data_IF_656842553412
#
_entry.id   IF_656842553412
#
_cell.length_a   1.000
_cell.length_b   1.000
_cell.length_c   1.000
_cell.angle_alpha   90.00
_cell.angle_beta   90.00
_cell.angle_gamma   90.00
#
_symmetry.space_group_name_H-M   'P 1'
#
loop_
_entity.id
_entity.type
_entity.pdbx_description
1 polymer ?
#
# COMPACT_ATOMS: atom_id res chain seq x y z
N UNK A 1 -20.12 -14.25 -18.24
CA UNK A 1 -19.92 -13.49 -19.82
C UNK A 1 -19.47 -13.70 -20.53
N UNK A 2 -19.31 -14.07 -21.89
CA UNK A 2 -18.31 -14.19 -22.74
C UNK A 2 -17.45 -12.82 -22.87
N UNK A 3 -16.11 -13.01 -23.31
CA UNK A 3 -15.26 -11.47 -23.13
C UNK A 3 -15.84 -10.86 -24.45
N UNK A 4 -16.68 -10.89 -24.88
CA UNK A 4 -16.81 -10.47 -26.40
C UNK A 4 -17.67 -9.12 -25.86
N UNK A 5 -18.95 -9.70 -24.80
CA UNK A 5 -20.05 -9.18 -24.45
C UNK A 5 -19.74 -7.71 -23.35
N UNK A 6 -18.17 -8.40 -22.56
CA UNK A 6 -18.00 -7.51 -21.75
C UNK A 6 -17.19 -6.48 -22.07
N UNK A 7 -16.42 -6.76 -23.36
CA UNK A 7 -15.57 -5.49 -24.13
C UNK A 7 -17.08 -4.89 -24.75
N UNK A 8 -17.66 -5.00 -25.07
CA UNK A 8 -18.97 -3.78 -25.82
C UNK A 8 -19.52 -3.59 -25.17
N UNK A 9 -19.88 -3.81 -23.57
CA UNK A 9 -20.25 -3.32 -22.24
C UNK A 9 -19.11 -2.10 -21.46
N UNK A 10 -17.61 -2.09 -22.07
CA UNK A 10 -17.27 -1.29 -21.55
C UNK A 10 -17.05 -0.53 -22.53
N UNK A 11 -16.93 -0.88 -23.82
CA UNK A 11 -17.14 0.51 -24.33
C UNK A 11 -18.17 1.35 -24.88
N UNK A 12 -19.34 1.30 -24.54
CA UNK A 12 -20.59 1.83 -24.64
C UNK A 12 -20.31 2.52 -23.19
N UNK A 13 -19.88 2.01 -22.30
CA UNK A 13 -19.52 3.07 -20.77
C UNK A 13 -18.10 4.07 -21.38
N UNK A 14 -17.71 3.46 -21.76
CA UNK A 14 -16.49 4.41 -22.13
C UNK A 14 -16.72 5.61 -22.97
N UNK A 15 -17.48 5.63 -23.95
CA UNK A 15 -18.05 6.64 -24.87
C UNK A 15 -18.96 7.78 -23.89
N UNK A 16 -19.69 6.61 -23.35
CA UNK A 16 -20.72 7.89 -21.74
C UNK A 16 -19.54 9.42 -21.16
N UNK A 17 -18.62 8.80 -21.04
CA UNK A 17 -17.32 9.36 -20.50
C UNK A 17 -16.58 10.23 -21.19
N UNK A 18 -16.68 9.76 -22.64
CA UNK A 18 -15.47 10.78 -22.71
C UNK A 18 -16.01 11.94 -24.28
N UNK A 19 -16.29 12.69 -23.07
CA UNK A 19 -16.24 14.17 -23.55
C UNK A 19 -17.04 14.95 -22.65
N UNK A 20 -17.15 14.55 -21.22
CA UNK A 20 -17.52 15.12 -19.67
C UNK A 20 -16.58 15.99 -19.57
N UNK A 21 -16.85 17.41 -19.16
CA UNK A 21 -16.49 18.38 -18.68
C UNK A 21 -15.59 17.74 -17.05
N UNK A 22 -14.67 18.55 -16.97
CA UNK A 22 -13.93 18.01 -15.51
C UNK A 22 -14.87 18.59 -14.50
N UNK A 23 -15.69 19.30 -14.78
CA UNK A 23 -16.65 19.86 -13.75
C UNK A 23 -17.75 19.01 -13.48
N UNK A 24 -18.10 18.43 -14.27
CA UNK A 24 -19.27 17.48 -14.34
C UNK A 24 -19.53 17.04 -12.99
N UNK A 25 -20.50 17.10 -12.76
CA UNK A 25 -21.35 16.16 -11.38
C UNK A 25 -21.25 14.71 -11.68
N UNK A 26 -21.11 13.60 -11.05
CA UNK A 26 -21.99 12.59 -11.16
C UNK A 26 -22.55 11.86 -9.99
N UNK A 27 -23.15 11.13 -10.20
CA UNK A 27 -23.91 10.29 -8.86
C UNK A 27 -22.62 9.37 -8.49
N UNK A 28 -23.67 8.38 -7.02
CA UNK A 28 -22.73 7.42 -7.28
C UNK A 28 -22.99 6.74 -7.98
N UNK A 29 -23.64 5.68 -9.14
CA UNK A 29 -23.96 4.84 -10.04
C UNK A 29 -22.95 4.92 -10.94
N UNK A 30 -22.98 6.35 -11.71
CA UNK A 30 -22.15 6.52 -12.69
C UNK A 30 -20.48 6.87 -12.55
N UNK A 31 -20.32 7.07 -10.70
CA UNK A 31 -19.18 7.23 -10.30
C UNK A 31 -18.29 6.03 -9.82
N UNK A 32 -18.80 4.70 -9.44
CA UNK A 32 -18.87 3.50 -9.20
C UNK A 32 -18.28 3.02 -10.97
N UNK A 33 -19.02 3.07 -11.48
CA UNK A 33 -19.17 2.71 -13.35
C UNK A 33 -18.11 3.73 -13.76
N UNK A 34 -17.76 4.21 -13.37
CA UNK A 34 -15.99 5.16 -14.10
C UNK A 34 -15.02 4.54 -13.15
N UNK A 35 -15.23 3.83 -11.96
CA UNK A 35 -14.20 3.46 -11.28
C UNK A 35 -13.89 2.08 -11.43
N UNK A 36 -15.21 1.92 -12.47
CA UNK A 36 -14.89 -0.16 -12.24
C UNK A 36 -15.31 -1.27 -11.03
N UNK A 37 -15.68 0.01 -9.85
CA UNK A 37 -16.41 -1.11 -8.59
C UNK A 37 -17.43 -1.26 -8.17
N UNK A 38 -18.35 -1.90 -7.48
CA UNK A 38 -19.55 -1.87 -7.23
C UNK A 38 -19.68 -0.56 -6.05
N UNK A 39 -20.98 -0.28 -6.27
CA UNK A 39 -21.25 0.88 -5.39
C UNK A 39 -21.17 0.69 -3.95
N UNK A 40 -21.11 -0.58 -3.45
CA UNK A 40 -20.83 -0.53 -1.94
C UNK A 40 -19.57 -0.78 -1.65
N UNK A 41 -18.32 -0.83 -2.80
CA UNK A 41 -17.39 -0.93 -2.45
C UNK A 41 -16.93 0.90 -2.59
N UNK A 42 -17.44 1.35 -3.27
CA UNK A 42 -16.93 2.91 -3.08
C UNK A 42 -17.93 3.73 -2.30
N UNK A 43 -18.69 3.10 -1.72
CA UNK A 43 -19.50 3.51 -0.33
C UNK A 43 -18.51 3.00 0.90
N UNK A 44 -18.06 2.22 0.71
CA UNK A 44 -16.64 1.35 1.56
C UNK A 44 -15.66 2.37 2.20
N UNK A 45 -15.34 2.88 0.40
CA UNK A 45 -14.14 4.06 0.21
C UNK A 45 -14.59 5.37 1.11
N UNK A 46 -15.77 5.88 1.07
CA UNK A 46 -15.87 7.04 1.41
C UNK A 46 -15.47 6.96 3.27
N UNK A 47 -16.77 5.73 3.33
CA UNK A 47 -16.42 6.12 5.22
C UNK A 47 -15.57 5.84 5.98
N UNK A 48 -13.98 5.26 5.40
CA UNK A 48 -13.03 4.62 5.61
C UNK A 48 -11.94 6.16 5.45
N UNK A 49 -12.45 6.76 4.79
CA UNK A 49 -11.26 8.00 4.16
C UNK A 49 -10.68 8.00 3.11
N UNK A 50 -10.58 6.57 2.75
CA UNK A 50 -9.98 5.76 1.26
C UNK A 50 -10.15 6.17 -0.21
N UNK A 51 -11.36 6.67 0.08
CA UNK A 51 -11.90 6.99 -1.59
C UNK A 51 -11.56 8.60 -2.12
N UNK A 52 -12.01 9.15 -3.52
CA UNK A 52 -12.41 10.31 -4.46
C UNK A 52 -13.17 11.37 -3.33
N UNK A 53 -12.68 12.38 -3.22
CA UNK A 53 -13.67 13.68 -2.31
C UNK A 53 -15.12 13.31 -3.37
N UNK A 54 -15.97 13.88 -2.44
CA UNK A 54 -16.99 14.21 -2.45
C UNK A 54 -18.03 15.13 -2.20
N UNK A 55 -19.28 15.92 -2.66
CA UNK A 55 -19.72 16.54 -2.50
C UNK A 55 -21.36 16.00 -1.69
N UNK A 56 -21.15 16.44 -0.99
CA UNK A 56 -22.70 15.96 -0.02
C UNK A 56 -23.39 17.32 0.69
N UNK A 57 -24.32 17.70 -0.12
CA UNK A 57 -25.00 19.18 -0.26
C UNK A 57 -25.72 18.94 1.46
N UNK A 58 -25.57 20.23 2.32
CA UNK A 58 -26.03 19.92 3.75
C UNK A 58 -27.49 20.56 3.49
N UNK A 59 -27.99 19.83 3.81
CA UNK A 59 -29.73 20.51 3.63
C UNK A 59 -30.00 21.71 5.16
N UNK A 60 -29.12 22.80 5.46
CA UNK A 60 -29.65 23.16 6.08
C UNK A 60 -29.68 22.80 7.59
N UNK A 61 -30.45 23.01 8.76
CA UNK A 61 -30.31 22.67 10.03
C UNK A 61 -30.90 21.12 9.73
N UNK A 62 -31.15 20.25 8.76
CA UNK A 62 -31.17 18.79 8.65
C UNK A 62 -29.99 18.04 9.34
N UNK A 63 -30.31 17.27 10.89
CA UNK A 63 -29.36 16.10 10.80
C UNK A 63 -29.12 14.96 10.06
N UNK A 64 -30.06 14.53 9.12
CA UNK A 64 -30.15 13.46 8.07
C UNK A 64 -29.02 13.21 7.59
N UNK A 65 -28.74 11.45 8.08
CA UNK A 65 -27.42 11.09 7.86
C UNK A 65 -27.20 10.51 6.48
N UNK A 66 -28.56 10.48 5.69
CA UNK A 66 -28.71 9.74 4.46
C UNK A 66 -28.79 11.14 3.31
N UNK A 67 -27.76 12.21 3.20
CA UNK A 67 -28.01 13.54 2.44
C UNK A 67 -27.48 12.49 0.64
N UNK A 68 -27.74 12.71 -0.19
CA UNK A 68 -27.20 12.61 -1.74
C UNK A 68 -25.96 12.83 -1.17
N UNK A 69 -24.99 11.82 -2.04
CA UNK A 69 -23.40 11.98 -2.22
C UNK A 69 -23.34 12.05 -4.07
N UNK A 70 -22.30 12.82 -4.48
CA UNK A 70 -22.17 13.02 -5.97
C UNK A 70 -20.45 13.45 -5.88
N UNK A 71 -20.11 13.30 -7.22
CA UNK A 71 -18.75 13.44 -6.88
C UNK A 71 -18.43 14.60 -8.27
N UNK A 72 -17.42 15.05 -8.36
CA UNK A 72 -17.12 15.75 -9.60
C UNK A 72 -15.83 14.73 -10.05
N UNK A 73 -15.82 14.95 -11.87
CA UNK A 73 -15.02 14.33 -12.98
C UNK A 73 -13.95 14.45 -12.77
N UNK A 74 -12.90 15.30 -12.45
CA UNK A 74 -12.36 15.66 -12.24
C UNK A 74 -11.28 15.14 -11.01
N UNK A 75 -12.02 14.74 -9.26
CA UNK A 75 -11.21 13.96 -8.51
C UNK A 75 -11.87 12.57 -8.64
N UNK A 76 -12.75 12.09 -9.29
CA UNK A 76 -12.48 10.76 -9.50
C UNK A 76 -11.65 10.28 -10.70
N UNK A 77 -10.85 11.64 -11.75
CA UNK A 77 -9.67 11.00 -12.57
C UNK A 77 -8.95 11.55 -11.94
N UNK A 78 -8.39 12.34 -10.80
CA UNK A 78 -7.52 12.44 -9.87
C UNK A 78 -7.00 11.16 -8.65
N UNK A 79 -8.13 10.74 -8.23
CA UNK A 79 -7.71 9.78 -7.57
C UNK A 79 -7.50 8.36 -8.31
N UNK A 80 -8.09 7.93 -9.45
CA UNK A 80 -8.07 6.73 -9.86
C UNK A 80 -6.47 6.86 -10.54
N UNK A 81 -6.14 8.29 -11.21
CA UNK A 81 -4.39 8.38 -11.58
C UNK A 81 -3.45 8.10 -10.33
N UNK A 82 -3.60 8.70 -9.06
CA UNK A 82 -3.15 8.39 -7.83
C UNK A 82 -2.84 6.45 -7.62
N UNK A 83 -3.82 6.06 -7.96
CA UNK A 83 -3.72 4.53 -7.44
C UNK A 83 -3.00 3.77 -8.30
N UNK A 84 -2.68 4.35 -9.44
CA UNK A 84 -1.57 3.68 -10.63
C UNK A 84 -0.32 2.74 -10.26
N UNK A 85 -0.35 1.94 -10.39
CA UNK A 85 1.18 1.03 -9.91
C UNK A 85 1.63 0.62 -11.17
N UNK A 86 2.82 0.48 -11.34
CA UNK A 86 3.30 -0.29 -12.56
C UNK A 86 3.74 -1.53 -12.43
N UNK A 87 3.96 -2.39 -10.80
CA UNK A 87 4.49 -3.22 -10.64
C UNK A 87 3.75 -3.90 -9.60
N UNK A 88 3.40 -5.34 -9.65
CA UNK A 88 3.15 -6.41 -8.56
C UNK A 88 4.06 -5.62 -7.09
N UNK A 89 5.65 -5.41 -7.28
CA UNK A 89 6.29 -4.91 -5.95
C UNK A 89 6.07 -3.63 -5.58
N UNK A 90 5.47 -2.64 -6.73
CA UNK A 90 5.31 -1.31 -6.33
C UNK A 90 3.60 -1.11 -5.20
N UNK A 91 2.66 -2.07 -5.90
CA UNK A 91 1.45 -2.27 -5.57
C UNK A 91 1.82 -2.90 -3.86
N UNK A 92 2.45 -4.08 -3.29
CA UNK A 92 3.05 -4.43 -2.45
C UNK A 92 3.47 -2.85 -1.04
N UNK A 93 4.21 -2.08 -1.73
CA UNK A 93 4.86 -0.85 -1.30
C UNK A 93 3.68 0.24 -0.93
N UNK A 94 3.11 0.75 -1.66
CA UNK A 94 1.87 1.16 -1.50
C UNK A 94 0.66 0.46 -0.46
N UNK A 95 0.72 -0.14 0.05
CA UNK A 95 0.26 -1.27 1.12
C UNK A 95 0.72 -1.49 2.24
N UNK A 96 1.95 -0.63 2.32
CA UNK A 96 3.04 -1.26 3.66
C UNK A 96 3.76 -2.38 3.72
N UNK A 97 3.50 -3.13 2.73
CA UNK A 97 3.24 -5.04 2.54
C UNK A 97 5.03 -4.91 2.62
N UNK A 98 5.50 -4.31 2.14
CA UNK A 98 7.16 -4.14 1.52
C UNK A 98 8.30 -2.97 2.09
N UNK A 99 9.79 -3.22 2.26
CA UNK A 99 10.14 -2.37 2.78
C UNK A 99 10.22 -0.68 1.38
N UNK A 100 9.98 0.53 1.70
CA UNK A 100 10.26 1.85 0.86
C UNK A 100 11.57 2.50 0.63
N UNK A 101 11.88 2.69 1.87
CA UNK A 101 13.54 3.10 1.57
C UNK A 101 14.76 2.46 3.10
N UNK A 102 15.51 2.90 2.93
CA UNK A 102 16.97 2.62 3.75
C UNK A 102 16.13 3.20 5.17
N UNK A 103 15.50 4.26 5.45
CA UNK A 103 15.09 4.71 6.69
C UNK A 103 13.84 3.54 7.41
N UNK A 104 13.38 2.79 6.47
CA UNK A 104 12.35 1.79 7.01
C UNK A 104 13.35 0.87 7.84
N UNK A 105 14.60 0.17 7.44
CA UNK A 105 15.72 -0.47 8.49
C UNK A 105 15.86 0.00 9.80
N UNK A 106 15.95 1.26 9.55
CA UNK A 106 16.80 2.32 10.90
C UNK A 106 15.21 2.82 11.86
N UNK A 107 13.94 1.92 11.54
CA UNK A 107 12.87 2.32 12.55
C UNK A 107 12.81 1.33 13.23
N UNK A 108 12.90 1.72 14.73
CA UNK A 108 12.41 0.93 15.67
C UNK A 108 11.29 -0.71 15.42
N UNK A 109 11.38 -1.78 15.72
CA UNK A 109 10.68 -2.69 15.67
C UNK A 109 10.76 -3.48 16.53
N UNK A 110 9.68 -4.41 17.01
CA UNK A 110 9.76 -5.13 18.52
C UNK A 110 10.28 -6.36 17.80
N UNK A 111 11.55 -7.29 18.54
CA UNK A 111 12.12 -8.47 18.91
C UNK A 111 12.08 -8.76 20.03
N UNK A 112 11.47 -10.19 20.06
CA UNK A 112 11.31 -11.08 21.45
C UNK A 112 12.70 -11.48 21.49
N UNK A 113 13.51 -11.84 22.74
CA UNK A 113 14.67 -12.10 23.15
C UNK A 113 14.22 -13.04 24.02
N UNK A 114 15.50 -14.22 24.62
CA UNK A 114 15.46 -15.15 25.84
C UNK A 114 16.63 -15.41 25.86
N UNK A 115 17.24 -14.81 27.04
CA UNK A 115 18.38 -14.82 27.89
C UNK A 115 19.24 -13.76 27.11
N UNK A 116 18.98 -12.33 26.61
CA UNK A 116 19.60 -11.65 26.02
C UNK A 116 19.93 -11.99 24.14
N UNK A 117 19.34 -13.26 23.84
CA UNK A 117 19.55 -13.13 22.34
C UNK A 117 18.07 -12.59 21.52
N UNK A 118 18.43 -12.87 20.58
CA UNK A 118 17.39 -12.65 19.44
C UNK A 118 16.77 -13.55 19.42
N UNK A 119 15.32 -14.23 19.34
CA UNK A 119 14.50 -15.07 19.20
C UNK A 119 13.91 -15.05 17.88
N UNK A 120 13.27 -13.91 17.84
CA UNK A 120 12.55 -13.64 16.20
C UNK A 120 11.79 -12.20 16.57
N UNK A 121 10.81 -11.38 15.11
CA UNK A 121 10.47 -10.66 15.27
C UNK A 121 8.71 -10.55 16.16
N UNK A 122 8.63 -9.45 16.56
CA UNK A 122 7.36 -9.98 17.46
C UNK A 122 6.26 -10.51 16.57
N UNK A 123 5.83 -9.70 15.65
CA UNK A 123 4.72 -9.96 14.41
C UNK A 123 4.89 -10.67 13.63
N UNK A 124 5.96 -11.56 13.19
CA UNK A 124 6.09 -13.09 12.56
C UNK A 124 6.16 -14.30 13.20
N UNK A 125 5.81 -14.47 14.59
CA UNK A 125 5.33 -15.67 15.12
C UNK A 125 4.02 -15.93 15.09
N UNK A 126 3.68 -17.30 15.24
CA UNK A 126 2.32 -17.87 15.60
C UNK A 126 2.15 -17.37 16.57
N UNK A 127 0.73 -17.34 16.77
CA UNK A 127 -0.27 -17.18 18.11
C UNK A 127 0.46 -18.17 19.16
N UNK A 128 0.34 -19.66 19.13
CA UNK A 128 1.28 -20.47 19.90
C UNK A 128 2.51 -19.90 20.89
N UNK A 129 3.71 -19.80 19.61
CA UNK A 129 4.59 -19.36 19.86
C UNK A 129 4.58 -17.70 21.06
N UNK A 130 3.91 -16.79 20.40
CA UNK A 130 3.55 -15.93 21.50
C UNK A 130 3.03 -16.24 22.24
N UNK A 131 1.88 -16.80 22.87
CA UNK A 131 1.61 -17.45 24.14
C UNK A 131 2.60 -17.98 25.17
N UNK A 132 3.45 -18.81 24.25
CA UNK A 132 4.54 -19.19 25.25
C UNK A 132 5.58 -18.67 25.72
N UNK A 133 5.97 -17.05 24.80
CA UNK A 133 6.59 -16.53 25.05
C UNK A 133 6.25 -15.50 26.51
N UNK A 134 4.91 -15.01 25.64
CA UNK A 134 4.30 -14.02 26.78
C UNK A 134 4.31 -14.82 28.21
N UNK A 135 3.98 -16.29 28.39
CA UNK A 135 4.32 -16.81 30.06
C UNK A 135 5.31 -16.68 30.21
N UNK A 136 6.33 -16.81 30.02
CA UNK A 136 7.86 -17.15 30.04
C UNK A 136 8.11 -15.79 30.79
N UNK A 137 9.55 -16.37 31.40
CA UNK A 137 9.95 -14.98 32.31
C UNK A 137 11.27 -15.31 31.97
N UNK A 138 11.75 -15.58 31.05
CA UNK A 138 12.87 -15.56 30.78
C UNK A 138 12.98 -14.43 29.18
N UNK A 139 11.77 -14.10 28.73
CA UNK A 139 11.46 -13.68 27.55
C UNK A 139 10.89 -12.49 27.32
N UNK A 140 11.60 -11.41 26.77
CA UNK A 140 11.49 -9.68 27.01
C UNK A 140 10.61 -9.34 25.37
N UNK A 141 10.20 -8.42 25.46
CA UNK A 141 10.78 -7.26 23.74
C UNK A 141 10.66 -6.18 23.66
N UNK A 142 12.26 -6.07 23.02
CA UNK A 142 12.62 -5.38 23.01
C UNK A 142 12.57 -4.20 21.55
N UNK A 143 13.01 -2.95 21.69
CA UNK A 143 12.35 -2.29 20.80
C UNK A 143 14.06 -1.72 19.80
N UNK A 144 14.04 -2.69 18.93
CA UNK A 144 15.39 -2.28 18.31
C UNK A 144 15.21 -2.48 16.53
N UNK A 145 16.05 -1.71 15.72
CA UNK A 145 15.82 -1.47 14.19
C UNK A 145 16.65 -2.91 13.75
N UNK A 146 16.33 -3.47 12.30
CA UNK A 146 17.10 -4.29 11.74
C UNK A 146 17.98 -4.27 11.46
N UNK A 147 19.04 -2.47 11.24
CA UNK A 147 20.60 -2.88 10.58
C UNK A 147 20.96 -3.20 12.13
N UNK A 148 20.58 -2.38 13.34
CA UNK A 148 21.34 -3.19 14.54
C UNK A 148 20.80 -4.43 14.99
N UNK A 149 19.82 -5.13 14.73
CA UNK A 149 19.66 -6.35 15.01
C UNK A 149 19.91 -7.63 14.47
N UNK A 150 20.47 -7.53 13.43
CA UNK A 150 21.53 -8.28 12.82
C UNK A 150 22.80 -8.41 13.26
N UNK A 151 23.62 -7.25 13.96
CA UNK A 151 25.00 -7.42 15.06
C UNK A 151 24.29 -8.23 16.44
N UNK A 152 23.07 -8.20 16.63
CA UNK A 152 22.83 -9.19 17.88
C UNK A 152 23.14 -10.22 17.58
N UNK A 153 23.49 -11.28 19.33
CA UNK A 153 23.24 -12.05 18.98
C UNK A 153 21.87 -13.20 18.91
N UNK A 154 22.08 -14.11 18.21
CA UNK A 154 20.67 -14.79 17.85
C UNK A 154 20.98 -16.40 17.98
N UNK A 155 19.27 -16.81 18.90
CA UNK A 155 19.05 -18.03 19.32
C UNK A 155 18.84 -19.15 18.01
N UNK A 156 18.58 -18.60 16.65
CA UNK A 156 18.28 -19.58 15.58
C UNK A 156 19.43 -19.00 14.55
N UNK A 157 20.45 -19.41 13.84
CA UNK A 157 20.84 -18.67 12.47
C UNK A 157 19.31 -18.99 11.38
N UNK A 158 18.52 -19.93 11.19
CA UNK A 158 17.40 -19.73 10.05
C UNK A 158 16.63 -18.38 10.64
N UNK A 159 16.16 -17.65 12.10
CA UNK A 159 15.45 -16.47 12.24
C UNK A 159 16.29 -15.30 11.76
N UNK A 160 17.89 -15.42 11.59
CA UNK A 160 18.45 -14.37 11.51
C UNK A 160 18.87 -14.29 10.22
N UNK A 161 18.61 -15.71 9.66
CA UNK A 161 19.14 -15.39 7.90
C UNK A 161 17.56 -14.73 7.17
N UNK A 162 16.26 -14.80 7.60
CA UNK A 162 15.67 -13.98 6.82
C UNK A 162 15.79 -12.44 7.22
N UNK A 163 16.35 -12.02 7.93
CA UNK A 163 16.50 -10.81 8.01
C UNK A 163 17.55 -10.26 7.58
N UNK A 164 18.64 -11.22 7.45
CA UNK A 164 19.49 -10.94 6.69
C UNK A 164 19.11 -10.66 5.41
N UNK A 165 18.69 -12.00 4.02
CA UNK A 165 18.33 -12.07 3.12
C UNK A 165 17.17 -10.64 2.66
N UNK A 166 16.92 -10.39 3.36
CA UNK A 166 15.71 -9.02 2.98
C UNK A 166 16.19 -7.83 3.35
N UNK A 167 17.27 -7.79 3.78
CA UNK A 167 18.09 -6.76 4.01
C UNK A 167 19.15 -6.40 2.73
N UNK A 168 19.93 -7.59 2.43
CA UNK A 168 20.84 -7.77 1.21
C UNK A 168 20.17 -7.44 -0.11
N UNK A 169 19.05 -8.25 0.20
CA UNK A 169 18.28 -7.77 -1.42
C UNK A 169 17.98 -6.96 -1.83
N UNK A 170 17.47 -6.17 -0.74
CA UNK A 170 16.68 -4.74 -0.59
C UNK A 170 18.19 -3.70 -0.93
N UNK A 171 19.49 -3.91 -0.46
CA UNK A 171 20.65 -2.96 -0.91
C UNK A 171 21.26 -3.14 -2.57
N UNK A 172 20.95 -5.22 -2.97
CA UNK A 172 21.75 -5.04 -4.19
C UNK A 172 20.54 -4.50 -4.71
N UNK A 173 19.18 -3.77 -4.69
CA UNK A 173 17.89 -3.75 -5.77
C UNK A 173 18.51 -2.17 -6.03
N UNK A 174 19.13 -1.22 -4.76
CA UNK A 174 19.12 -0.03 -4.62
C UNK A 174 20.29 0.16 -5.40
N UNK A 175 21.62 -0.67 -5.24
CA UNK A 175 23.01 -0.31 -5.77
C UNK A 175 22.67 -0.54 -7.60
N UNK A 176 21.88 -1.31 -7.99
CA UNK A 176 21.56 -1.78 -9.10
C UNK A 176 20.74 -0.59 -9.64
N UNK A 177 19.93 -0.39 -9.19
CA UNK A 177 19.07 1.31 -9.37
C UNK A 177 20.10 1.77 -9.94
N UNK A 178 20.67 2.26 -8.83
CA UNK A 178 22.04 3.75 -8.91
C UNK A 178 22.82 3.60 -10.15
N UNK A 179 23.59 2.32 -10.49
CA UNK A 179 24.09 1.52 -11.57
C UNK A 179 22.91 2.35 -12.90
N UNK A 180 22.36 1.50 -12.75
CA UNK A 180 21.07 2.04 -14.00
C UNK A 180 20.96 2.96 -14.21
N UNK A 181 20.41 3.82 -13.33
CA UNK A 181 20.30 5.62 -13.37
C UNK A 181 21.07 6.11 -14.18
N UNK A 182 22.35 6.16 -13.63
CA UNK A 182 24.06 6.63 -13.60
C UNK A 182 24.22 6.08 -15.25
N UNK A 183 23.66 5.14 -15.73
CA UNK A 183 24.14 5.01 -17.15
C UNK A 183 23.06 5.67 -18.30
N UNK A 184 21.88 5.71 -17.74
CA UNK A 184 21.10 6.18 -18.85
C UNK A 184 21.18 7.65 -18.23
N UNK A 185 21.38 8.28 -17.31
CA UNK A 185 22.03 9.80 -16.92
C UNK A 185 23.26 10.31 -18.27
N UNK A 186 24.27 9.20 -18.38
CA UNK A 186 25.35 9.45 -19.56
C UNK A 186 24.95 8.93 -21.13
N UNK A 187 23.90 8.20 -21.38
CA UNK A 187 23.31 8.27 -22.38
C UNK A 187 22.50 9.06 -22.83
N UNK A 188 21.48 9.78 -21.92
CA UNK A 188 20.62 10.97 -22.20
C UNK A 188 21.78 12.30 -22.60
N UNK A 189 22.70 12.07 -22.03
CA UNK A 189 23.81 13.18 -22.06
C UNK A 189 24.78 13.10 -23.46
N UNK A 190 24.72 12.14 -23.95
CA UNK A 190 25.43 11.98 -25.45
C UNK A 190 23.85 11.77 -26.09
N UNK A 191 23.29 11.42 -26.20
CA UNK A 191 22.04 11.81 -27.44
C UNK A 191 21.52 13.27 -27.37
N UNK A 192 21.58 14.33 -26.68
CA UNK A 192 20.94 15.68 -26.85
C UNK A 192 22.83 16.35 -27.08
#
# INVERSE_FOLDING_TARGET
MPIVETLRDHSEAWELFKGLPDDATLNVELSALYLCVSVKTLARYRQNGDGPAYIQYQAGNSKARNQRVNYLFSDLKAWRNSHKVVSSMQAAQVRGLAFTSLSDFTKLEPFWTIDNKIYSHSLTISDEVFSELFQSTRSEVIWISIEKVLFEDWCSARERQRWNDLFIEFFEELIEGCKAGQQKHIISSILN
#
